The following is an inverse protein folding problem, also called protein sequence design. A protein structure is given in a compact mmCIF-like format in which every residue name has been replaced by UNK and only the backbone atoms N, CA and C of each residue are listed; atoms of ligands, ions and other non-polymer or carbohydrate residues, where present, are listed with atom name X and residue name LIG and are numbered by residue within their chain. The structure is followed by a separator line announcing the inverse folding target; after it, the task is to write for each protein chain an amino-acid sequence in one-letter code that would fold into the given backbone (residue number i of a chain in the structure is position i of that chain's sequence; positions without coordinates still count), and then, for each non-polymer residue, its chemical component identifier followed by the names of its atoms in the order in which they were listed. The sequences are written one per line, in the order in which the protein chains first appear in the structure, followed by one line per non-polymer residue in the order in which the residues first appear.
data_IF_679795332561
#
_entry.id   IF_679795332561
#
_cell.length_a   1.000
_cell.length_b   1.000
_cell.length_c   1.000
_cell.angle_alpha   90.00
_cell.angle_beta   90.00
_cell.angle_gamma   90.00
#
_symmetry.space_group_name_H-M   'P 1'
#
loop_
_entity.id
_entity.type
_entity.pdbx_description
1 polymer ?
#
# COMPACT_ATOMS: atom_id res chain seq x y z
N UNK A 1 -25.58 13.66 12.82
CA UNK A 1 -25.38 14.81 11.79
C UNK A 1 -23.98 14.28 10.70
N UNK A 2 -24.76 14.26 9.39
CA UNK A 2 -23.64 13.89 8.23
C UNK A 2 -22.85 14.79 7.73
N UNK A 3 -21.77 14.13 7.75
CA UNK A 3 -20.26 14.56 7.01
C UNK A 3 -21.26 14.74 5.63
N UNK A 4 -21.24 15.91 4.82
CA UNK A 4 -21.29 15.91 3.68
C UNK A 4 -19.95 15.52 2.65
N UNK A 5 -20.04 14.63 2.12
CA UNK A 5 -18.56 13.92 1.06
C UNK A 5 -18.78 14.97 0.44
N UNK A 6 -17.90 15.83 -0.19
CA UNK A 6 -17.88 16.69 -1.08
C UNK A 6 -18.14 15.50 -2.31
N UNK A 7 -18.68 15.86 -3.35
CA UNK A 7 -19.06 15.22 -5.03
C UNK A 7 -17.66 15.48 -5.32
N UNK A 8 -17.05 13.19 -5.93
CA UNK A 8 -15.99 13.76 -6.48
C UNK A 8 -15.85 14.57 -7.52
N UNK A 9 -14.75 15.01 -7.80
CA UNK A 9 -14.48 15.51 -9.36
C UNK A 9 -14.92 14.55 -10.64
N UNK A 10 -15.33 14.93 -11.23
CA UNK A 10 -16.22 14.18 -12.55
C UNK A 10 -15.48 13.13 -13.15
N UNK A 11 -14.50 13.50 -12.97
CA UNK A 11 -12.68 12.36 -13.53
C UNK A 11 -12.16 12.17 -12.55
N UNK A 12 -12.89 11.65 -11.10
CA UNK A 12 -11.77 10.90 -10.11
C UNK A 12 -11.96 9.63 -10.02
N UNK A 13 -11.36 8.69 -9.39
CA UNK A 13 -11.64 7.70 -8.45
C UNK A 13 -11.33 7.21 -7.45
N UNK A 14 -12.07 6.91 -6.43
CA UNK A 14 -11.28 7.05 -4.88
C UNK A 14 -11.87 5.55 -4.34
N UNK A 15 -11.11 5.44 -3.38
CA UNK A 15 -11.43 3.99 -2.13
C UNK A 15 -11.11 4.68 -0.75
N UNK A 16 -12.06 4.18 -0.09
CA UNK A 16 -12.28 4.58 1.19
C UNK A 16 -11.72 2.79 2.07
N UNK A 17 -11.03 3.54 3.25
CA UNK A 17 -10.32 2.32 4.19
C UNK A 17 -10.64 2.67 5.99
N UNK A 18 -11.44 1.81 6.12
CA UNK A 18 -10.98 2.07 7.96
C UNK A 18 -9.99 1.04 8.24
N UNK A 19 -9.02 1.42 9.42
CA UNK A 19 -7.80 1.53 9.82
C UNK A 19 -7.83 1.17 11.53
N UNK A 20 -6.87 0.39 12.07
CA UNK A 20 -6.97 0.17 13.65
C UNK A 20 -6.10 1.58 14.09
N UNK A 21 -5.54 2.26 13.52
CA UNK A 21 -4.49 3.54 13.58
C UNK A 21 -5.24 4.65 13.96
N UNK A 22 -4.59 5.19 14.91
CA UNK A 22 -5.01 6.72 15.37
C UNK A 22 -4.67 7.60 14.45
N UNK A 23 -5.31 8.66 13.87
CA UNK A 23 -4.98 9.81 12.63
C UNK A 23 -4.18 10.16 12.84
N UNK A 24 -2.83 10.29 13.68
CA UNK A 24 -1.99 10.95 13.81
C UNK A 24 -0.61 9.98 13.32
N UNK A 25 -1.00 8.46 13.65
CA UNK A 25 -0.08 7.05 13.52
C UNK A 25 -0.45 6.97 12.26
N UNK A 26 -1.95 7.14 11.15
CA UNK A 26 -1.58 7.12 10.20
C UNK A 26 -1.45 8.38 9.27
N UNK A 27 -1.64 9.76 9.80
CA UNK A 27 -0.89 10.51 9.26
C UNK A 27 0.63 10.35 9.13
N UNK A 28 1.39 9.59 9.93
CA UNK A 28 2.88 9.36 10.12
C UNK A 28 2.92 8.38 8.80
N UNK A 29 2.25 7.31 8.58
CA UNK A 29 2.71 6.42 7.85
C UNK A 29 2.40 6.88 6.51
N UNK A 30 1.45 7.68 6.20
CA UNK A 30 1.27 8.24 4.81
C UNK A 30 2.11 9.13 4.29
N UNK A 31 3.11 9.66 5.27
CA UNK A 31 4.23 10.51 5.06
C UNK A 31 5.29 10.35 4.76
N UNK A 32 5.27 8.57 4.74
CA UNK A 32 6.78 7.48 3.75
C UNK A 32 5.67 7.12 2.38
N UNK A 33 5.75 8.00 1.77
CA UNK A 33 5.05 7.59 0.45
C UNK A 33 6.12 6.53 -0.28
N UNK A 34 7.19 6.22 -0.20
CA UNK A 34 7.66 4.97 -0.42
C UNK A 34 7.05 3.94 0.05
N UNK A 35 7.16 3.64 1.53
CA UNK A 35 6.46 2.49 1.75
C UNK A 35 4.95 2.58 1.21
N UNK A 36 4.46 3.58 1.27
CA UNK A 36 3.09 3.38 0.82
C UNK A 36 2.56 3.35 -0.74
N UNK A 37 3.35 3.40 -1.72
CA UNK A 37 3.46 2.99 -3.06
C UNK A 37 3.88 1.88 -3.21
N UNK A 38 4.67 1.36 -2.36
CA UNK A 38 4.98 -0.24 -2.73
C UNK A 38 4.31 -1.31 -2.17
N UNK A 39 3.59 -0.85 -1.20
CA UNK A 39 2.10 -1.74 -1.18
C UNK A 39 1.32 -1.98 -2.33
N UNK A 40 1.53 -1.03 -3.03
CA UNK A 40 0.27 -1.30 -4.14
C UNK A 40 0.62 -2.56 -4.87
N UNK A 41 -0.07 -3.76 -5.11
CA UNK A 41 0.23 -4.85 -5.95
C UNK A 41 0.50 -4.96 -7.04
N UNK A 42 0.06 -3.55 -8.14
CA UNK A 42 0.22 -3.52 -9.40
C UNK A 42 1.72 -3.32 -9.67
N UNK A 43 2.77 -2.43 -8.95
CA UNK A 43 3.57 -1.31 -8.92
C UNK A 43 4.87 -2.45 -8.36
N UNK A 44 5.74 -2.30 -9.46
CA UNK A 44 7.11 -3.02 -9.38
C UNK A 44 7.76 -2.05 -9.73
N UNK A 45 9.08 -1.59 -7.89
CA UNK A 45 9.66 0.00 -8.62
C UNK A 45 10.84 -0.75 -8.94
N UNK A 46 11.54 -0.27 -9.98
CA UNK A 46 12.44 -0.14 -10.37
C UNK A 46 13.68 0.04 -9.37
N UNK A 47 13.04 1.71 -9.04
CA UNK A 47 13.92 2.70 -8.38
C UNK A 47 12.63 3.67 -7.82
N UNK A 48 13.22 4.38 -6.74
CA UNK A 48 12.26 5.04 -5.95
C UNK A 48 14.41 6.08 -5.27
N UNK A 49 14.04 7.18 -5.58
CA UNK A 49 14.58 8.42 -5.31
C UNK A 49 13.92 10.16 -4.51
N UNK A 50 14.67 10.26 -3.85
CA UNK A 50 13.85 11.03 -2.86
C UNK A 50 14.64 12.24 -3.16
N UNK A 51 14.12 13.30 -4.27
CA UNK A 51 14.78 14.62 -4.65
C UNK A 51 14.79 16.11 -4.19
N UNK A 52 13.93 16.37 -3.58
CA UNK A 52 13.92 16.97 -2.18
C UNK A 52 12.96 16.51 -0.95
N UNK A 53 12.68 17.09 0.12
CA UNK A 53 12.03 16.92 0.77
C UNK A 53 10.24 16.64 0.66
N UNK A 54 10.00 17.24 -0.53
CA UNK A 54 8.47 17.49 -1.34
C UNK A 54 8.42 17.33 -2.47
N UNK A 55 9.97 16.22 -3.28
CA UNK A 55 9.64 15.55 -4.08
C UNK A 55 10.92 14.17 -4.30
N UNK A 56 9.96 13.30 -4.88
CA UNK A 56 10.50 12.50 -5.41
C UNK A 56 9.90 12.00 -6.78
N UNK A 57 10.72 10.92 -6.83
CA UNK A 57 11.06 10.49 -8.72
C UNK A 57 11.22 8.90 -8.84
N UNK A 58 10.31 8.19 -9.00
CA UNK A 58 10.75 6.20 -9.33
C UNK A 58 9.93 5.68 -10.15
N UNK A 59 10.57 5.13 -10.80
CA UNK A 59 10.80 4.15 -12.15
C UNK A 59 9.54 3.49 -12.01
N UNK A 60 9.04 2.96 -12.12
CA UNK A 60 7.60 2.06 -12.31
C UNK A 60 7.38 0.85 -13.03
N UNK A 61 7.06 -0.57 -12.89
CA UNK A 61 6.57 -0.81 -14.08
C UNK A 61 4.95 -1.46 -13.60
N UNK A 62 4.10 -0.71 -14.02
CA UNK A 62 2.31 -1.32 -13.45
C UNK A 62 2.00 -2.40 -14.46
N UNK A 63 1.79 -3.38 -13.83
CA UNK A 63 1.51 -4.83 -14.11
C UNK A 63 -0.28 -5.00 -14.10
N UNK A 64 -0.64 -3.82 -14.18
CA UNK A 64 -2.28 -3.56 -14.31
C UNK A 64 -2.27 -3.43 -15.88
N UNK A 65 -1.35 -2.58 -16.41
CA UNK A 65 -1.66 -2.08 -17.60
C UNK A 65 -0.20 -2.43 -18.74
N UNK A 66 0.73 -3.06 -18.16
CA UNK A 66 1.94 -3.76 -18.90
C UNK A 66 3.07 -2.40 -18.96
N UNK A 67 2.80 -1.04 -18.38
CA UNK A 67 3.11 -0.06 -19.00
C UNK A 67 4.43 0.34 -17.75
N UNK A 68 5.63 0.62 -18.26
CA UNK A 68 6.79 1.57 -17.71
C UNK A 68 6.46 2.94 -17.58
N UNK A 69 6.54 3.42 -16.65
CA UNK A 69 6.35 4.76 -16.63
C UNK A 69 7.30 5.17 -15.13
N UNK A 70 7.74 6.62 -15.14
CA UNK A 70 8.61 7.39 -14.33
C UNK A 70 7.48 8.21 -13.82
N UNK A 71 7.44 8.27 -12.58
CA UNK A 71 6.81 9.13 -11.80
C UNK A 71 7.47 10.38 -10.80
N UNK A 72 6.99 11.42 -11.72
CA UNK A 72 8.06 12.33 -11.00
C UNK A 72 6.44 13.46 -10.17
N UNK A 73 6.84 13.38 -8.97
CA UNK A 73 5.64 13.69 -8.06
C UNK A 73 6.39 15.25 -7.16
N UNK A 74 5.69 16.47 -6.99
CA UNK A 74 5.66 17.12 -5.81
C UNK A 74 4.59 16.78 -5.15
N UNK A 75 4.96 16.99 -3.86
CA UNK A 75 4.27 16.70 -2.34
C UNK A 75 3.74 17.57 -1.61
N UNK A 76 2.33 17.81 -1.14
CA UNK A 76 2.20 19.10 -0.43
C UNK A 76 1.09 19.18 0.46
N UNK A 77 1.24 19.19 1.75
CA UNK A 77 0.74 18.95 2.87
C UNK A 77 -0.36 20.08 3.36
N UNK A 78 -1.67 19.57 3.09
CA UNK A 78 -2.76 20.42 2.49
C UNK A 78 -3.40 20.15 4.46
N UNK A 79 -2.83 20.00 5.13
CA UNK A 79 -3.24 19.73 6.89
C UNK A 79 -2.67 18.76 7.34
N UNK A 80 -3.14 18.89 8.61
CA UNK A 80 -2.02 17.51 9.53
C UNK A 80 -2.82 16.63 9.46
N UNK A 81 -3.75 16.19 8.65
CA UNK A 81 -4.18 14.85 7.89
C UNK A 81 -5.01 14.91 6.68
N UNK A 82 -4.26 15.72 6.08
CA UNK A 82 -4.33 15.42 4.60
C UNK A 82 -2.83 15.65 3.97
N UNK A 83 -2.68 14.79 2.95
CA UNK A 83 -1.36 14.99 2.11
C UNK A 83 -1.95 14.75 0.69
N UNK A 84 -1.19 15.64 -0.63
CA UNK A 84 -1.51 15.74 -1.70
C UNK A 84 -0.57 15.74 -2.23
N UNK A 85 -0.33 14.60 -3.58
CA UNK A 85 0.84 14.39 -4.46
C UNK A 85 0.22 14.14 -5.86
N UNK A 86 1.24 15.35 -6.44
CA UNK A 86 0.97 16.14 -7.88
C UNK A 86 1.75 15.73 -8.62
N UNK A 87 1.33 15.02 -9.71
CA UNK A 87 2.15 14.11 -10.42
C UNK A 87 2.69 15.50 -12.12
N UNK A 88 3.85 15.44 -12.26
CA UNK A 88 4.33 16.32 -13.12
C UNK A 88 3.89 15.85 -14.75
N UNK A 89 3.39 14.65 -14.91
CA UNK A 89 3.37 14.19 -16.06
C UNK A 89 2.26 12.51 -16.51
N UNK A 90 1.72 12.23 -16.94
CA UNK A 90 0.96 11.17 -17.21
C UNK A 90 -0.48 11.56 -16.81
N UNK A 91 -1.56 10.58 -17.02
CA UNK A 91 -3.01 10.50 -16.93
C UNK A 91 -4.06 11.05 -15.75
N UNK A 92 -2.90 10.51 -14.69
CA UNK A 92 -2.74 11.00 -13.25
C UNK A 92 -2.61 12.54 -12.94
N UNK A 93 -3.25 13.29 -12.45
CA UNK A 93 -2.96 14.58 -12.11
C UNK A 93 -2.30 14.53 -10.73
N UNK A 94 -3.21 14.30 -9.76
CA UNK A 94 -3.32 14.20 -8.36
C UNK A 94 -3.78 12.86 -7.47
N UNK A 95 -2.85 12.62 -6.55
CA UNK A 95 -3.56 11.72 -5.49
C UNK A 95 -3.43 12.25 -4.65
N UNK A 96 -5.07 12.55 -3.73
CA UNK A 96 -4.95 12.95 -2.60
C UNK A 96 -5.54 11.75 -1.16
N UNK A 97 -4.76 12.18 -0.06
CA UNK A 97 -4.45 11.30 1.22
C UNK A 97 -5.63 12.12 2.24
N UNK A 98 -6.85 11.92 2.62
CA UNK A 98 -7.71 12.43 3.75
C UNK A 98 -7.94 11.63 4.73
N UNK A 99 -7.41 11.73 5.86
CA UNK A 99 -7.44 10.60 7.19
C UNK A 99 -8.75 11.63 7.88
N UNK A 100 -9.34 10.48 7.95
CA UNK A 100 -10.92 11.47 8.96
C UNK A 100 -10.84 9.97 10.42
N UNK A 101 -11.37 10.60 11.28
CA UNK A 101 -11.63 9.73 12.84
C UNK A 101 -12.77 8.80 11.89
N UNK A 102 -12.59 7.54 12.99
CA UNK A 102 -13.85 6.26 12.17
C UNK A 102 -13.40 5.86 14.13
N UNK A 103 -14.54 4.89 14.05
CA UNK A 103 -15.43 4.42 15.24
C UNK A 103 -14.38 3.23 16.02
N UNK A 104 -13.35 2.58 15.23
CA UNK A 104 -12.38 1.45 15.23
C UNK A 104 -10.68 2.38 15.59
N UNK A 105 -10.66 3.98 15.03
CA UNK A 105 -9.47 4.36 14.90
C UNK A 105 -9.68 5.56 13.38
N UNK A 106 -9.43 5.12 12.53
CA UNK A 106 -9.09 6.69 11.55
C UNK A 106 -9.71 5.69 9.97
N UNK A 107 -10.01 6.79 9.36
CA UNK A 107 -10.62 6.25 7.76
C UNK A 107 -9.29 7.36 6.87
N UNK A 108 -9.20 6.53 6.38
CA UNK A 108 -8.19 6.56 5.30
C UNK A 108 -9.23 6.72 3.74
N UNK A 109 -9.06 7.88 3.55
CA UNK A 109 -10.36 8.30 1.73
C UNK A 109 -8.66 8.32 0.82
N UNK A 110 -8.75 7.90 -0.13
CA UNK A 110 -7.55 7.90 -1.32
C UNK A 110 -7.96 8.93 -2.18
N UNK A 111 -8.32 9.91 -3.21
CA UNK A 111 -8.61 9.86 -4.33
C UNK A 111 -7.69 10.83 -5.57
N UNK A 112 -7.77 9.62 -6.23
CA UNK A 112 -7.29 9.99 -8.01
C UNK A 112 -7.71 11.20 -8.74
N UNK A 113 -7.51 11.87 -8.83
CA UNK A 113 -8.21 13.17 -9.48
C UNK A 113 -7.13 12.57 -10.80
N UNK A 114 -7.62 12.45 -12.57
CA UNK A 114 -7.27 12.62 -14.10
C UNK A 114 -7.12 13.72 -14.41
N UNK A 115 -6.30 14.68 -15.39
CA UNK A 115 -5.97 15.27 -16.08
C UNK A 115 -7.37 15.15 -17.32
N UNK A 116 -7.34 16.38 -17.44
CA UNK A 116 -8.14 16.93 -19.07
C UNK A 116 -7.58 15.93 -19.53
N UNK A 117 -8.37 14.65 -20.13
CA UNK A 117 -7.46 14.19 -21.86
C UNK A 117 -8.03 15.10 -23.01
N UNK A 118 -7.06 15.45 -23.64
CA UNK A 118 -7.11 16.14 -25.17
C UNK A 118 -8.07 15.34 -25.87
N UNK A 119 -8.78 15.51 -26.23
CA UNK A 119 -9.74 14.61 -27.72
C UNK A 119 -11.42 13.78 -27.10
N UNK A 120 -11.93 13.34 -27.76
CA UNK A 120 -12.81 12.32 -27.91
C UNK A 120 -12.36 10.74 -26.97
N UNK A 121 -11.65 11.37 -26.30
CA UNK A 121 -11.06 9.63 -25.84
C UNK A 121 -12.24 9.29 -24.78
N UNK A 122 -12.65 7.86 -24.76
CA UNK A 122 -13.09 7.87 -23.32
C UNK A 122 -12.52 7.80 -22.03
N UNK A 123 -13.23 8.30 -21.24
CA UNK A 123 -12.58 8.38 -19.84
C UNK A 123 -12.33 6.78 -19.09
N UNK A 124 -11.09 6.84 -18.90
CA UNK A 124 -10.33 5.32 -18.60
C UNK A 124 -10.42 4.62 -17.41
N UNK A 125 -12.01 5.00 -16.93
CA UNK A 125 -12.70 4.28 -15.91
C UNK A 125 -12.38 3.08 -15.42
N UNK A 126 -13.06 1.72 -16.14
CA UNK A 126 -13.20 0.77 -15.23
C UNK A 126 -11.58 -0.03 -14.91
N UNK A 127 -10.56 0.55 -15.85
CA UNK A 127 -9.23 -0.14 -15.43
C UNK A 127 -8.74 0.50 -14.03
N UNK A 128 -8.64 1.52 -14.22
CA UNK A 128 -8.33 2.53 -13.13
C UNK A 128 -8.96 2.08 -11.80
N UNK A 129 -10.07 2.59 -11.74
CA UNK A 129 -10.52 1.82 -10.44
C UNK A 129 -10.07 0.38 -9.95
N UNK A 130 -10.38 -0.35 -10.59
CA UNK A 130 -9.36 -1.59 -10.32
C UNK A 130 -8.12 -1.73 -9.61
N UNK A 131 -7.16 -0.74 -10.05
CA UNK A 131 -5.98 -0.84 -9.63
C UNK A 131 -5.91 0.18 -8.17
N UNK A 132 -6.80 1.11 -8.61
CA UNK A 132 -7.06 1.69 -7.47
C UNK A 132 -7.47 0.86 -5.54
N UNK A 133 -9.09 0.20 -5.87
CA UNK A 133 -9.53 -0.57 -4.88
C UNK A 133 -8.35 -1.34 -4.32
N UNK A 134 -7.74 -2.23 -5.74
CA UNK A 134 -6.57 -3.21 -5.12
C UNK A 134 -5.63 -2.96 -4.29
N UNK A 135 -5.09 -1.72 -4.83
CA UNK A 135 -4.27 -0.72 -3.85
C UNK A 135 -4.53 -0.90 -2.11
N UNK A 136 -6.43 0.15 -2.17
CA UNK A 136 -6.92 -0.31 -0.64
C UNK A 136 -6.91 -0.97 0.15
N UNK A 137 -7.54 -1.99 -0.30
CA UNK A 137 -7.50 -3.19 -0.05
C UNK A 137 -6.03 -4.30 0.08
N UNK A 138 -4.91 -4.06 -0.31
CA UNK A 138 -3.41 -4.04 0.15
C UNK A 138 -3.50 -3.50 1.23
N UNK A 139 -3.53 -2.20 1.10
CA UNK A 139 -3.19 -1.03 2.55
C UNK A 139 -3.88 -1.70 3.75
N UNK A 140 -5.27 -1.81 3.27
CA UNK A 140 -5.79 -2.46 4.75
C UNK A 140 -5.20 -3.60 5.45
N UNK A 141 -5.14 -4.38 4.62
CA UNK A 141 -3.86 -6.08 4.90
C UNK A 141 -2.92 -5.96 5.43
N UNK A 142 -2.18 -4.67 4.90
CA UNK A 142 -0.69 -4.01 5.51
C UNK A 142 -0.97 -3.56 6.93
N UNK A 143 -1.42 -2.78 7.08
CA UNK A 143 -2.34 -2.30 8.37
C UNK A 143 -2.47 -2.93 9.52
N UNK A 144 -3.91 -3.90 9.03
CA UNK A 144 -4.15 -4.86 9.94
C UNK A 144 -2.59 -5.78 10.59
N UNK A 145 -2.04 -6.34 9.61
CA UNK A 145 -1.25 -7.24 9.55
C UNK A 145 0.11 -6.33 10.45
N UNK A 146 0.47 -5.25 10.06
CA UNK A 146 1.59 -4.41 11.56
C UNK A 146 0.97 -4.09 12.45
N UNK A 147 -0.34 -4.00 12.70
CA UNK A 147 -0.94 -3.76 13.89
C UNK A 147 -0.96 -5.12 15.02
N UNK A 148 -1.05 -6.04 14.22
CA UNK A 148 -1.01 -7.27 14.90
C UNK A 148 0.62 -7.78 15.57
N UNK A 149 1.26 -7.43 14.67
CA UNK A 149 2.81 -8.34 14.45
C UNK A 149 3.92 -7.47 14.59
N UNK A 150 3.77 -5.69 14.49
CA UNK A 150 4.40 -4.77 14.34
C UNK A 150 5.09 -4.40 15.67
N UNK A 151 5.01 -4.85 16.67
CA UNK A 151 5.09 -5.45 18.30
C UNK A 151 6.75 -6.33 18.02
N UNK A 152 6.76 -7.17 17.19
CA UNK A 152 7.67 -7.94 17.30
C UNK A 152 8.85 -7.34 16.65
N UNK A 153 10.16 -7.54 17.60
CA UNK A 153 11.05 -6.88 16.99
C UNK A 153 12.05 -6.72 15.86
N UNK A 154 11.42 -7.84 14.99
CA UNK A 154 12.15 -8.36 13.76
C UNK A 154 11.30 -7.87 12.58
N UNK A 155 9.71 -7.92 12.93
CA UNK A 155 8.52 -7.73 12.19
C UNK A 155 8.77 -6.72 11.17
N UNK A 156 8.80 -5.62 11.87
CA UNK A 156 8.71 -4.28 10.89
C UNK A 156 9.76 -4.02 10.29
N UNK A 157 11.63 -4.46 10.34
CA UNK A 157 12.10 -4.26 9.66
C UNK A 157 12.61 -5.45 8.74
N UNK A 158 11.89 -6.61 8.93
CA UNK A 158 11.90 -7.12 7.63
C UNK A 158 10.44 -6.99 6.70
N UNK A 159 9.94 -6.51 7.44
CA UNK A 159 8.41 -5.98 6.09
C UNK A 159 9.11 -5.38 5.29
N UNK A 160 9.75 -3.93 6.10
CA UNK A 160 10.44 -2.63 5.35
C UNK A 160 11.82 -3.14 4.09
N UNK A 161 12.49 -4.07 4.42
CA UNK A 161 13.37 -3.81 3.59
C UNK A 161 13.84 -5.19 3.09
N UNK A 162 13.21 -5.85 3.43
CA UNK A 162 12.87 -7.44 2.43
C UNK A 162 11.51 -7.70 2.09
N UNK A 163 10.65 -7.40 2.49
CA UNK A 163 9.07 -7.95 2.44
C UNK A 163 8.61 -7.10 0.78
N UNK A 164 8.46 -5.56 1.24
CA UNK A 164 8.10 -4.54 0.32
C UNK A 164 8.75 -4.42 -0.96
N UNK A 165 10.31 -4.45 -0.58
CA UNK A 165 11.28 -4.12 -1.68
C UNK A 165 10.89 -5.25 -3.01
N UNK A 166 10.55 -6.20 -2.64
CA UNK A 166 10.50 -7.70 -3.78
C UNK A 166 9.33 -7.15 -4.04
N UNK A 167 9.36 -8.09 -5.40
CA UNK A 167 8.61 -8.10 -6.58
C UNK A 167 7.32 -8.46 -6.30
N UNK A 168 6.25 -8.11 -6.51
CA UNK A 168 4.78 -8.75 -6.05
C UNK A 168 4.43 -10.01 -6.62
N UNK A 169 5.52 -10.83 -7.80
CA UNK A 169 5.53 -12.07 -7.60
C UNK A 169 6.21 -13.13 -6.78
N UNK A 170 7.36 -12.14 -6.54
CA UNK A 170 8.18 -12.95 -5.54
C UNK A 170 8.12 -12.90 -3.95
N UNK A 171 6.64 -11.99 -3.72
CA UNK A 171 6.28 -12.00 -1.83
C UNK A 171 5.49 -13.24 -2.37
N UNK A 172 4.48 -13.72 -3.34
CA UNK A 172 3.81 -14.68 -3.71
C UNK A 172 4.50 -15.99 -3.52
N UNK A 173 5.58 -16.29 -3.88
CA UNK A 173 6.40 -17.65 -4.06
C UNK A 173 6.87 -17.78 -2.50
N UNK A 174 7.96 -16.20 -1.73
CA UNK A 174 8.17 -16.33 -0.37
C UNK A 174 7.15 -16.87 0.39
N UNK A 175 6.05 -16.07 0.41
CA UNK A 175 4.87 -17.02 1.23
C UNK A 175 4.46 -18.70 1.35
N UNK A 176 4.49 -18.78 -0.28
CA UNK A 176 4.63 -20.35 -0.45
C UNK A 176 5.69 -21.30 0.37
N UNK A 177 6.78 -20.63 0.33
CA UNK A 177 8.00 -21.17 0.36
C UNK A 177 8.02 -21.11 2.27
N UNK A 178 7.67 -19.83 3.04
CA UNK A 178 7.52 -19.71 4.64
C UNK A 178 6.29 -20.79 4.91
N UNK A 179 5.46 -21.05 4.20
CA UNK A 179 4.07 -21.75 4.39
C UNK A 179 4.95 -23.51 4.66
N UNK A 180 5.41 -23.58 3.31
CA UNK A 180 5.88 -25.21 3.16
C UNK A 180 7.09 -25.39 4.34
N UNK A 181 7.62 -24.23 4.57
CA UNK A 181 9.04 -24.62 5.58
C UNK A 181 8.52 -24.59 7.05
N UNK A 182 7.43 -24.00 7.56
CA UNK A 182 6.88 -24.02 8.61
C UNK A 182 5.81 -25.44 8.70
N UNK A 183 5.34 -26.01 7.76
CA UNK A 183 4.83 -27.32 7.88
C UNK A 183 6.13 -28.25 8.31
N UNK A 184 6.96 -27.82 7.46
CA UNK A 184 8.45 -28.96 7.59
C UNK A 184 8.93 -29.01 8.93
N UNK A 185 9.13 -27.44 9.75
CA UNK A 185 9.42 -27.56 10.84
C UNK A 185 8.54 -28.11 12.32
N UNK A 186 7.14 -28.11 11.47
CA UNK A 186 5.91 -28.54 12.88
C UNK A 186 6.38 -30.58 12.62
N UNK A 187 6.14 -31.13 11.43
CA UNK A 187 6.53 -32.30 11.18
C UNK A 187 7.85 -32.48 11.96
N UNK A 188 8.96 -31.63 11.63
CA UNK A 188 10.20 -32.24 12.60
C UNK A 188 10.02 -32.59 14.28
N UNK A 189 9.40 -30.93 14.46
CA UNK A 189 8.87 -31.32 15.80
C UNK A 189 7.94 -32.02 16.17
N UNK A 190 6.89 -33.03 15.40
CA UNK A 190 6.03 -33.85 15.99
C UNK A 190 6.80 -34.93 16.10
N UNK A 191 8.10 -35.48 15.39
CA UNK A 191 8.91 -36.70 15.07
C UNK A 191 9.67 -36.32 16.32
N UNK A 192 9.73 -35.04 16.66
CA UNK A 192 11.27 -35.16 17.89
C UNK A 192 10.62 -35.51 19.51
N UNK A 193 9.10 -35.20 19.24
CA UNK A 193 8.16 -34.88 20.15
C UNK A 193 7.73 -36.96 20.31
N UNK A 194 7.32 -37.44 19.62
CA UNK A 194 7.15 -38.68 20.28
C UNK A 194 8.19 -39.53 20.50
N UNK A 195 9.52 -38.75 19.62
CA UNK A 195 11.17 -40.06 20.04
C UNK A 195 11.58 -39.16 21.76
N UNK A 196 10.87 -38.02 21.98
CA UNK A 196 11.25 -38.03 23.48
C UNK A 196 10.76 -38.22 23.95
N UNK A 197 9.31 -38.57 24.25
CA UNK A 197 7.96 -39.47 24.39
C UNK A 197 7.96 -40.71 24.63
N UNK A 198 8.92 -41.68 23.78
CA UNK A 198 8.91 -43.20 24.13
C UNK A 198 10.21 -43.19 24.57
N UNK A 199 11.28 -42.01 25.44
CA UNK A 199 12.54 -42.52 25.43
C UNK A 199 12.43 -42.03 26.92
N UNK A 200 11.43 -41.21 27.21
CA UNK A 200 10.97 -41.26 28.64
C UNK A 200 9.79 -42.11 29.44
N UNK A 201 9.64 -43.14 28.40
CA UNK A 201 8.22 -44.39 29.38
C UNK A 201 9.49 -45.63 29.26
#
# INVERSE_FOLDING_TARGET
MTGAEAPPEPDAAWVVLDTPLSPVELAAFCGDLERLYRINPFLEFASWRQEAPDRFRAEVHNHSNGQRTVLEATVTRTGDHAIRVDYARGLKACTRFEIGPAPAGSRLTITEAYGPVPGDTPSPGPEVDRSLHAWGVALKAYLERDRRWGWMPLFRPWMERVWLPMKPSARRITFLVLVIGLADVLLIALGFAIWWLEAMR
#
